data_IF_923401686006
#
_entry.id   IF_923401686006
#
_cell.length_a   1.000
_cell.length_b   1.000
_cell.length_c   1.000
_cell.angle_alpha   90.00
_cell.angle_beta   90.00
_cell.angle_gamma   90.00
#
_symmetry.space_group_name_H-M   'P 1'
#
loop_
_entity.id
_entity.type
_entity.pdbx_description
1 polymer ?
#
# COMPACT_ATOMS: atom_id res chain seq x y z
N UNK A 1 -26.27 -33.15 -10.76
CA UNK A 1 -25.05 -33.68 -10.60
C UNK A 1 -25.18 -35.04 -9.97
N UNK A 2 -23.83 -36.29 -11.10
CA UNK A 2 -23.77 -37.45 -10.87
C UNK A 2 -22.74 -37.75 -10.72
N UNK A 3 -22.08 -38.86 -9.57
CA UNK A 3 -20.95 -38.74 -9.11
C UNK A 3 -19.90 -39.62 -9.62
N UNK A 4 -18.68 -39.27 -10.12
CA UNK A 4 -17.71 -40.15 -10.46
C UNK A 4 -17.08 -41.25 -9.53
N UNK A 5 -16.57 -41.98 -9.53
CA UNK A 5 -16.26 -43.44 -8.37
C UNK A 5 -14.92 -43.12 -8.39
N UNK A 6 -14.01 -43.44 -7.68
CA UNK A 6 -12.55 -43.48 -7.61
C UNK A 6 -12.34 -44.76 -8.27
N UNK A 7 -11.52 -45.49 -8.98
CA UNK A 7 -11.01 -47.00 -9.02
C UNK A 7 -9.34 -46.57 -8.78
N UNK A 8 -8.48 -46.76 -8.11
CA UNK A 8 -7.47 -47.29 -7.12
C UNK A 8 -7.00 -48.60 -7.83
N UNK A 9 -5.57 -48.38 -8.40
CA UNK A 9 -4.73 -50.04 -8.56
C UNK A 9 -3.64 -49.40 -9.05
N UNK A 10 -2.01 -49.97 -8.89
CA UNK A 10 -1.07 -48.88 -8.93
C UNK A 10 -0.35 -49.54 -9.94
N UNK A 11 0.41 -48.63 -10.97
CA UNK A 11 1.21 -48.85 -12.03
C UNK A 11 2.31 -49.06 -11.67
N UNK A 12 3.42 -49.80 -11.68
CA UNK A 12 5.02 -50.49 -12.05
C UNK A 12 5.41 -49.88 -13.01
N UNK A 13 6.32 -49.18 -12.71
CA UNK A 13 7.25 -48.57 -14.00
C UNK A 13 8.96 -49.14 -13.64
N UNK A 14 9.50 -50.48 -14.28
CA UNK A 14 10.95 -50.52 -13.66
C UNK A 14 12.00 -49.87 -14.55
N UNK A 15 12.94 -49.55 -13.74
CA UNK A 15 13.90 -48.30 -14.31
C UNK A 15 15.16 -48.46 -15.24
N UNK A 16 15.64 -47.73 -16.11
CA UNK A 16 17.10 -47.60 -16.54
C UNK A 16 18.04 -47.02 -15.96
N UNK A 17 19.40 -47.01 -15.73
CA UNK A 17 19.91 -46.53 -14.83
C UNK A 17 20.50 -44.90 -14.99
N UNK A 18 21.30 -44.61 -14.11
CA UNK A 18 21.91 -43.43 -13.63
C UNK A 18 23.68 -43.20 -14.13
N UNK A 19 23.04 -42.14 -15.13
CA UNK A 19 24.63 -41.43 -15.51
C UNK A 19 25.12 -40.86 -14.08
N UNK A 20 26.61 -41.27 -14.31
CA UNK A 20 27.17 -40.82 -13.14
C UNK A 20 27.63 -39.18 -13.31
N UNK A 21 28.04 -38.21 -12.61
CA UNK A 21 28.48 -37.16 -13.23
C UNK A 21 29.76 -37.02 -11.51
N UNK A 22 30.82 -36.94 -11.70
CA UNK A 22 31.86 -37.17 -11.16
C UNK A 22 31.90 -35.32 -9.99
N UNK A 23 31.81 -36.14 -8.89
CA UNK A 23 32.40 -35.18 -7.54
C UNK A 23 33.46 -34.86 -7.60
N UNK A 24 34.60 -33.73 -8.08
CA UNK A 24 35.52 -33.50 -7.98
C UNK A 24 35.92 -32.98 -6.34
N UNK A 25 36.07 -33.34 -4.97
CA UNK A 25 35.97 -32.68 -3.99
C UNK A 25 37.68 -31.67 -3.95
N UNK A 26 37.41 -30.42 -4.10
CA UNK A 26 38.80 -29.79 -3.99
C UNK A 26 38.90 -29.51 -2.19
N UNK A 27 40.06 -29.82 -1.60
CA UNK A 27 40.64 -29.63 -0.03
C UNK A 27 40.65 -28.05 -0.70
N UNK A 28 40.52 -26.83 0.30
CA UNK A 28 40.71 -25.91 0.66
C UNK A 28 41.73 -25.93 2.14
N UNK A 29 43.15 -25.84 2.12
CA UNK A 29 43.72 -26.07 3.52
C UNK A 29 43.34 -25.08 4.45
N UNK A 30 43.38 -24.99 5.35
CA UNK A 30 43.19 -24.21 6.85
C UNK A 30 45.06 -23.63 6.52
N UNK A 31 45.50 -22.40 6.60
CA UNK A 31 46.56 -22.06 7.15
C UNK A 31 46.60 -20.47 7.60
N UNK A 32 46.49 -20.71 9.13
CA UNK A 32 46.57 -19.20 10.12
C UNK A 32 47.70 -18.78 9.71
N UNK A 33 47.93 -17.39 9.09
CA UNK A 33 49.18 -17.03 8.98
C UNK A 33 48.88 -15.52 9.68
N UNK A 34 49.97 -15.57 10.85
CA UNK A 34 50.19 -14.50 11.66
C UNK A 34 51.49 -13.65 11.05
N UNK A 35 50.47 -12.14 11.26
CA UNK A 35 51.45 -11.15 10.49
C UNK A 35 51.26 -9.90 11.86
N UNK A 36 52.38 -10.02 12.51
CA UNK A 36 52.68 -8.77 13.45
C UNK A 36 53.56 -7.99 12.73
N UNK A 37 53.27 -6.65 12.56
CA UNK A 37 54.24 -5.33 12.43
C UNK A 37 54.22 -4.51 12.81
N UNK A 38 54.91 -4.41 13.85
CA UNK A 38 54.52 -2.87 14.69
C UNK A 38 54.75 -1.82 14.29
N UNK A 39 54.42 -0.51 15.23
CA UNK A 39 54.64 0.96 14.51
C UNK A 39 56.10 1.47 14.49
N UNK A 40 56.02 2.22 13.56
CA UNK A 40 56.44 3.72 13.66
C UNK A 40 56.61 4.55 12.44
N UNK A 41 56.52 5.76 12.40
CA UNK A 41 57.38 6.99 11.85
C UNK A 41 56.23 7.36 10.15
N UNK A 42 55.96 8.57 10.61
CA UNK A 42 55.60 10.00 10.13
C UNK A 42 56.07 10.05 8.66
N UNK A 43 55.09 10.71 7.74
CA UNK A 43 55.16 11.76 7.32
C UNK A 43 53.64 12.80 6.78
N UNK A 44 54.32 14.08 7.20
CA UNK A 44 52.99 15.14 7.17
C UNK A 44 53.47 15.76 6.20
N UNK A 45 51.61 16.04 4.67
CA UNK A 45 51.46 16.97 4.37
C UNK A 45 50.48 17.66 4.72
N UNK A 46 50.62 19.13 4.82
CA UNK A 46 49.67 19.87 4.89
C UNK A 46 48.81 19.95 3.55
N UNK A 47 47.53 20.35 3.13
CA UNK A 47 47.09 21.04 2.50
C UNK A 47 45.96 21.81 3.17
N UNK A 48 45.57 22.97 2.83
CA UNK A 48 44.93 24.22 3.35
C UNK A 48 43.65 24.43 2.40
N UNK A 49 42.36 24.51 2.87
CA UNK A 49 41.37 24.79 2.83
C UNK A 49 41.27 26.23 1.43
N UNK A 50 41.07 26.04 0.59
CA UNK A 50 40.55 27.28 -0.29
C UNK A 50 38.86 26.91 -0.07
N UNK A 51 38.58 28.06 0.21
CA UNK A 51 37.22 28.32 -0.34
C UNK A 51 37.16 28.96 -1.82
N UNK A 52 36.34 28.35 -2.35
CA UNK A 52 35.66 28.94 -3.46
C UNK A 52 34.19 29.50 -3.51
N UNK A 53 34.25 30.57 -3.22
CA UNK A 53 32.57 31.21 -3.64
C UNK A 53 32.45 30.81 -4.71
N UNK A 54 31.22 30.19 -5.19
CA UNK A 54 30.37 29.94 -6.45
C UNK A 54 29.42 30.66 -6.16
N UNK A 55 29.19 32.10 -6.86
CA UNK A 55 28.22 33.00 -6.78
C UNK A 55 26.84 31.73 -7.16
N UNK A 56 25.52 32.27 -6.99
CA UNK A 56 24.18 31.51 -7.56
C UNK A 56 23.77 31.65 -8.76
N UNK A 57 24.04 30.86 -9.62
CA UNK A 57 23.33 31.14 -10.97
C UNK A 57 21.93 30.91 -10.50
N UNK A 58 21.47 31.56 -11.89
CA UNK A 58 20.15 32.13 -12.08
C UNK A 58 19.30 30.32 -11.88
N UNK A 59 17.93 30.49 -11.63
CA UNK A 59 17.45 28.90 -11.36
C UNK A 59 16.52 28.87 -12.50
N UNK A 60 17.14 27.95 -13.65
CA UNK A 60 17.02 27.58 -14.93
C UNK A 60 15.54 26.53 -14.16
N UNK A 61 14.56 26.91 -14.76
CA UNK A 61 13.22 25.71 -14.39
C UNK A 61 13.50 24.34 -14.89
N UNK A 62 13.71 23.46 -13.69
CA UNK A 62 13.51 22.31 -13.99
C UNK A 62 12.55 21.80 -12.69
N UNK A 63 11.24 22.43 -12.56
CA UNK A 63 10.32 21.44 -11.55
C UNK A 63 9.12 21.42 -11.79
N UNK A 64 8.83 20.20 -13.21
CA UNK A 64 7.30 19.74 -13.11
C UNK A 64 7.13 18.58 -12.71
N UNK A 65 7.53 18.22 -10.92
CA UNK A 65 6.82 17.08 -10.86
C UNK A 65 5.21 17.03 -10.38
N UNK A 66 4.70 17.34 -11.33
CA UNK A 66 3.32 16.77 -11.50
C UNK A 66 3.00 14.98 -11.37
N UNK A 67 2.90 14.95 -10.29
CA UNK A 67 2.73 13.43 -10.05
C UNK A 67 1.03 13.32 -8.91
N UNK A 68 0.71 12.08 -9.58
CA UNK A 68 -1.03 12.06 -8.83
C UNK A 68 -0.80 11.74 -7.26
N UNK A 69 -2.54 11.63 -6.83
CA UNK A 69 -2.59 12.02 -5.37
C UNK A 69 -2.37 10.32 -4.60
N UNK A 70 -2.33 10.06 -3.84
CA UNK A 70 -2.85 10.05 -2.16
C UNK A 70 -2.36 10.81 -1.18
N UNK A 71 -2.84 12.16 -0.86
CA UNK A 71 -2.82 13.11 0.00
C UNK A 71 -2.87 14.57 -0.41
N UNK A 72 -4.02 14.80 -0.61
CA UNK A 72 -4.27 16.91 -1.01
C UNK A 72 -3.55 17.17 -1.60
N UNK A 73 -3.37 16.87 -3.12
CA UNK A 73 -3.41 17.68 -4.27
C UNK A 73 -2.17 17.82 -5.50
N UNK A 74 -2.90 17.86 -6.75
CA UNK A 74 -1.90 18.19 -7.75
C UNK A 74 -2.44 16.88 -8.71
N UNK A 75 -3.07 17.82 -9.89
CA UNK A 75 -3.72 16.25 -10.96
C UNK A 75 -2.78 16.12 -12.17
N UNK A 76 -2.46 14.72 -11.67
CA UNK A 76 -1.75 14.42 -13.03
C UNK A 76 -3.00 14.11 -14.28
N UNK A 77 -2.54 14.38 -15.34
CA UNK A 77 -3.50 14.55 -16.78
C UNK A 77 -4.27 13.82 -16.79
N UNK A 78 -4.46 11.97 -16.23
CA UNK A 78 -4.59 11.43 -16.55
C UNK A 78 -5.84 11.04 -15.43
N UNK A 79 -6.00 12.05 -14.37
CA UNK A 79 -7.29 12.17 -13.57
C UNK A 79 -7.85 13.25 -14.13
N UNK A 80 -8.41 12.33 -15.00
CA UNK A 80 -9.58 12.92 -15.55
C UNK A 80 -11.19 12.47 -15.14
N UNK A 81 -12.40 12.69 -16.54
CA UNK A 81 -13.89 12.37 -16.40
C UNK A 81 -13.46 11.47 -17.75
N UNK A 82 -13.48 10.00 -17.50
CA UNK A 82 -13.38 9.34 -18.45
C UNK A 82 -14.62 9.32 -19.28
N UNK A 83 -14.37 9.61 -20.78
CA UNK A 83 -14.94 9.56 -22.31
C UNK A 83 -14.97 8.39 -22.81
N UNK A 84 -16.30 7.34 -23.05
CA UNK A 84 -16.14 6.62 -24.25
C UNK A 84 -15.43 6.81 -25.70
N UNK A 85 -14.72 5.96 -25.73
CA UNK A 85 -13.66 5.96 -26.78
C UNK A 85 -12.37 6.90 -27.09
N UNK A 86 -12.15 7.61 -25.54
CA UNK A 86 -11.28 8.05 -25.11
C UNK A 86 -9.86 7.65 -24.53
N UNK A 87 -8.70 7.51 -25.08
CA UNK A 87 -7.95 6.42 -24.46
C UNK A 87 -6.65 7.59 -24.72
N UNK A 88 -5.93 7.89 -23.48
CA UNK A 88 -4.31 8.53 -23.37
C UNK A 88 -3.44 7.88 -22.93
N UNK A 89 -2.50 8.22 -23.66
CA UNK A 89 -0.84 7.44 -22.82
C UNK A 89 -0.71 8.28 -21.29
N UNK A 90 -0.66 7.96 -19.95
CA UNK A 90 -0.61 7.84 -19.18
C UNK A 90 0.55 7.81 -18.72
N UNK A 91 1.70 8.80 -18.05
CA UNK A 91 3.33 8.38 -18.19
C UNK A 91 3.69 9.00 -16.38
N UNK A 92 3.79 7.99 -15.97
CA UNK A 92 4.90 8.35 -14.60
C UNK A 92 5.81 8.08 -13.99
N UNK A 93 6.80 8.82 -13.40
CA UNK A 93 8.16 8.74 -13.26
C UNK A 93 8.14 8.32 -11.59
N UNK A 94 8.58 7.30 -11.39
CA UNK A 94 9.17 6.35 -10.20
C UNK A 94 10.34 6.54 -9.75
N UNK A 95 10.90 7.34 -8.93
CA UNK A 95 12.24 7.16 -8.08
C UNK A 95 11.88 5.89 -7.22
N UNK A 96 12.80 5.50 -5.88
CA UNK A 96 12.91 4.57 -5.68
C UNK A 96 14.07 4.59 -4.64
N UNK A 97 13.98 4.89 -3.28
CA UNK A 97 14.91 5.75 -2.39
C UNK A 97 14.65 5.13 -1.05
N UNK A 98 15.63 4.41 -0.10
CA UNK A 98 15.81 4.30 0.72
C UNK A 98 15.76 5.47 1.53
N UNK A 99 14.68 5.93 2.70
CA UNK A 99 14.42 6.70 3.93
C UNK A 99 14.52 6.32 4.44
N UNK A 100 14.00 7.42 5.77
CA UNK A 100 13.84 6.98 7.26
C UNK A 100 12.24 7.62 7.40
N UNK A 101 11.26 6.86 8.17
CA UNK A 101 10.49 7.18 8.76
C UNK A 101 10.28 8.57 10.24
N UNK A 102 9.73 9.39 10.51
CA UNK A 102 10.32 10.23 11.38
C UNK A 102 12.22 10.56 11.11
N UNK A 103 12.30 11.11 10.06
CA UNK A 103 13.60 11.75 9.75
C UNK A 103 14.19 13.44 10.37
N UNK A 104 14.89 14.07 10.39
CA UNK A 104 15.19 14.95 10.58
C UNK A 104 14.17 16.44 10.03
N UNK A 105 13.63 15.68 8.54
CA UNK A 105 12.82 16.70 7.65
C UNK A 105 11.14 16.97 8.40
N UNK A 106 10.88 15.89 9.64
CA UNK A 106 10.06 15.98 10.12
C UNK A 106 9.94 17.22 11.38
N UNK A 107 11.21 17.85 11.33
CA UNK A 107 11.22 18.94 11.99
C UNK A 107 10.92 18.49 13.50
N UNK A 108 9.99 19.09 13.88
CA UNK A 108 9.55 18.65 15.53
C UNK A 108 8.20 17.80 16.08
N UNK A 109 7.90 17.14 14.79
CA UNK A 109 6.85 15.93 14.87
C UNK A 109 7.48 15.00 15.73
N UNK A 110 7.16 14.83 16.78
CA UNK A 110 5.73 14.78 17.11
C UNK A 110 5.07 15.97 18.36
N UNK A 111 5.79 16.51 18.58
CA UNK A 111 5.49 17.31 19.76
C UNK A 111 4.54 18.52 19.12
N UNK A 112 5.32 19.08 17.93
CA UNK A 112 4.29 20.03 16.79
C UNK A 112 3.99 19.13 15.65
N UNK A 113 2.41 18.46 16.07
CA UNK A 113 1.85 17.92 14.80
C UNK A 113 2.04 18.54 13.36
N UNK A 114 1.74 19.82 13.44
CA UNK A 114 1.74 21.02 11.97
C UNK A 114 3.12 20.10 11.48
N UNK A 115 4.23 20.21 12.17
CA UNK A 115 6.01 19.97 11.74
C UNK A 115 5.55 18.41 10.86
N UNK A 116 4.51 17.62 11.10
CA UNK A 116 4.18 16.33 10.57
C UNK A 116 4.13 16.20 9.14
N UNK A 117 3.35 17.25 9.19
CA UNK A 117 3.29 17.59 7.52
C UNK A 117 4.01 18.62 6.17
N UNK A 118 5.47 18.74 6.75
CA UNK A 118 6.94 19.20 6.21
C UNK A 118 6.75 18.93 4.82
N UNK A 119 7.46 19.19 4.22
CA UNK A 119 7.67 18.60 3.04
C UNK A 119 8.86 17.43 2.72
N UNK A 120 8.38 16.36 2.45
CA UNK A 120 9.37 14.68 2.71
C UNK A 120 9.40 14.35 3.80
N UNK A 121 8.65 14.91 4.58
CA UNK A 121 8.76 13.98 6.21
C UNK A 121 7.22 12.54 5.81
N UNK A 122 8.38 11.61 6.02
CA UNK A 122 7.52 10.48 6.32
C UNK A 122 6.60 10.46 7.90
N UNK A 123 5.74 10.75 8.25
CA UNK A 123 5.54 10.73 9.63
C UNK A 123 5.41 9.14 9.93
N UNK A 124 4.16 8.70 9.45
CA UNK A 124 4.06 6.73 9.90
C UNK A 124 3.39 6.22 10.93
N UNK A 125 3.39 7.44 11.94
CA UNK A 125 2.90 6.98 12.55
C UNK A 125 4.05 7.31 14.21
N UNK A 126 4.57 7.97 13.90
CA UNK A 126 5.90 8.45 15.04
C UNK A 126 6.80 7.83 15.11
N UNK A 127 7.00 6.83 14.70
CA UNK A 127 8.16 5.78 14.69
C UNK A 127 9.17 5.83 13.79
N UNK A 128 10.46 6.27 14.26
CA UNK A 128 11.70 6.45 13.57
C UNK A 128 12.17 5.09 13.09
N UNK A 129 11.70 4.45 11.90
CA UNK A 129 12.69 3.95 11.01
C UNK A 129 13.03 3.49 9.85
N UNK A 130 13.66 2.85 9.05
CA UNK A 130 14.24 2.63 8.04
C UNK A 130 12.75 2.34 7.18
N UNK A 131 12.42 2.92 5.69
CA UNK A 131 11.25 2.75 4.56
C UNK A 131 11.84 2.74 3.74
N UNK A 132 10.90 2.09 2.70
CA UNK A 132 11.32 2.13 1.19
C UNK A 132 10.25 2.85 0.82
N UNK A 133 10.72 3.88 -0.27
CA UNK A 133 9.43 4.78 -0.94
C UNK A 133 9.51 5.57 -2.47
N UNK A 134 8.65 5.46 -2.69
CA UNK A 134 8.45 6.24 -4.12
C UNK A 134 7.74 7.08 -4.00
N UNK A 135 8.98 8.31 -4.91
CA UNK A 135 8.79 10.10 -4.82
C UNK A 135 8.96 10.54 -3.45
N UNK A 136 9.68 9.78 -2.21
CA UNK A 136 9.41 10.34 -1.22
C UNK A 136 8.43 10.58 -0.35
N UNK A 137 7.47 9.86 -0.70
CA UNK A 137 5.81 9.64 0.23
C UNK A 137 5.76 8.13 0.55
N UNK A 138 4.92 8.01 1.50
CA UNK A 138 4.83 7.16 1.59
C UNK A 138 2.68 7.36 2.43
N UNK A 139 1.89 6.86 1.55
CA UNK A 139 1.90 5.57 0.40
C UNK A 139 2.68 6.49 -1.10
N UNK A 140 3.21 5.76 -1.59
CA UNK A 140 3.52 6.18 -3.14
C UNK A 140 2.71 6.90 -4.16
N UNK A 141 2.71 7.34 -5.07
CA UNK A 141 2.09 8.18 -6.23
C UNK A 141 0.94 7.29 -6.25
N UNK A 142 -0.43 8.13 -6.18
CA UNK A 142 -1.34 7.33 -6.66
C UNK A 142 -1.53 7.01 -8.77
N UNK A 143 -2.06 6.05 -9.00
CA UNK A 143 -2.33 6.07 -10.71
C UNK A 143 -3.86 6.50 -10.52
N UNK A 144 -4.33 7.10 -11.86
CA UNK A 144 -5.99 7.01 -11.52
C UNK A 144 -5.65 7.87 -13.20
N UNK A 145 -6.41 6.56 -13.92
CA UNK A 145 -6.59 6.63 -15.46
C UNK A 145 -7.98 6.19 -15.47
N UNK A 146 -8.23 6.34 -16.81
CA UNK A 146 -9.22 5.60 -18.06
C UNK A 146 -9.57 4.22 -18.15
N UNK A 147 -10.16 3.83 -18.00
CA UNK A 147 -10.60 2.52 -18.95
C UNK A 147 -9.75 2.44 -20.02
N UNK A 148 -8.89 1.66 -21.16
CA UNK A 148 -8.19 1.74 -22.74
C UNK A 148 -7.06 2.53 -22.23
N UNK A 149 -6.70 3.49 -21.38
CA UNK A 149 -5.68 4.65 -21.18
C UNK A 149 -4.50 3.26 -21.41
N UNK A 150 -3.35 3.90 -21.93
CA UNK A 150 -2.25 3.13 -21.82
C UNK A 150 -1.29 3.80 -20.80
N UNK A 151 -0.72 2.84 -19.80
CA UNK A 151 -0.30 3.40 -18.78
C UNK A 151 1.28 3.13 -19.10
N UNK A 152 2.44 4.30 -18.92
CA UNK A 152 3.59 4.06 -18.96
C UNK A 152 4.10 4.42 -17.34
N UNK A 153 5.06 3.54 -16.51
CA UNK A 153 5.65 4.08 -15.38
C UNK A 153 7.51 3.65 -15.54
N UNK A 154 8.00 4.68 -15.83
CA UNK A 154 9.50 4.82 -15.62
C UNK A 154 9.84 4.38 -14.34
N UNK A 155 10.65 3.22 -13.79
CA UNK A 155 10.79 2.64 -12.42
C UNK A 155 12.56 3.01 -12.35
N UNK A 156 13.17 3.60 -11.51
CA UNK A 156 14.12 4.45 -11.13
C UNK A 156 14.45 3.43 -9.83
N UNK A 157 15.34 2.73 -10.06
CA UNK A 157 16.33 1.74 -8.36
C UNK A 157 17.19 3.12 -8.35
N UNK A 158 16.95 3.52 -7.11
CA UNK A 158 18.23 4.56 -6.53
C UNK A 158 19.17 3.91 -5.53
N UNK A 159 18.66 2.11 -5.12
CA UNK A 159 19.76 1.70 -4.56
C UNK A 159 20.49 0.71 -4.74
N UNK A 160 21.90 1.04 -4.24
CA UNK A 160 22.89 0.39 -4.96
C UNK A 160 23.77 -0.65 -4.92
N UNK A 161 22.62 -1.92 -3.74
CA UNK A 161 22.63 -3.00 -3.44
C UNK A 161 21.49 -4.28 -4.00
N UNK A 162 20.56 -3.46 -3.86
CA UNK A 162 19.29 -4.23 -4.14
C UNK A 162 18.54 -4.17 -5.43
N UNK A 163 17.88 -5.17 -5.93
CA UNK A 163 17.10 -5.16 -6.84
C UNK A 163 15.57 -5.10 -6.75
N UNK A 164 14.80 -4.41 -7.50
CA UNK A 164 13.55 -3.98 -7.25
C UNK A 164 12.67 -5.30 -8.09
N UNK A 165 11.33 -4.71 -8.05
CA UNK A 165 10.15 -4.94 -9.04
C UNK A 165 8.72 -4.66 -8.66
N UNK A 166 8.11 -3.41 -9.34
CA UNK A 166 7.08 -3.34 -9.42
C UNK A 166 5.76 -4.56 -10.00
N UNK A 167 4.50 -5.07 -9.26
CA UNK A 167 3.71 -5.74 -9.66
C UNK A 167 2.37 -4.34 -9.26
N UNK A 168 1.57 -5.26 -9.93
CA UNK A 168 0.20 -4.20 -10.63
C UNK A 168 -1.28 -5.05 -10.05
N UNK A 169 -1.48 -5.43 -8.55
CA UNK A 169 -2.57 -6.19 -8.01
C UNK A 169 -3.66 -5.52 -8.82
N UNK A 170 -3.97 -6.96 -9.57
CA UNK A 170 -5.55 -6.92 -10.06
C UNK A 170 -5.17 -6.79 -11.71
N UNK A 171 -4.31 -6.59 -12.22
CA UNK A 171 -4.27 -6.12 -13.74
C UNK A 171 -4.53 -7.85 -14.45
N UNK A 172 -5.01 -7.68 -15.17
CA UNK A 172 -5.22 -9.25 -16.05
C UNK A 172 -3.80 -9.42 -16.69
N UNK A 173 -2.57 -8.74 -17.65
CA UNK A 173 -2.01 -8.15 -17.85
C UNK A 173 -1.87 -9.03 -18.78
N UNK A 174 -3.00 -9.42 -19.85
CA UNK A 174 -3.59 -9.62 -20.86
C UNK A 174 -2.67 -9.47 -21.96
N UNK A 175 -1.54 -10.85 -22.82
CA UNK A 175 -0.63 -10.41 -23.72
C UNK A 175 0.50 -9.40 -23.59
N UNK A 176 0.90 -9.29 -22.32
CA UNK A 176 2.17 -7.95 -21.77
C UNK A 176 2.37 -9.21 -20.02
N UNK A 177 2.21 -10.45 -19.99
CA UNK A 177 3.11 -11.15 -18.73
C UNK A 177 4.02 -10.51 -18.30
N UNK A 178 5.10 -10.41 -19.36
CA UNK A 178 6.45 -9.98 -19.00
C UNK A 178 6.10 -7.83 -18.62
N UNK A 179 5.30 -7.55 -18.01
CA UNK A 179 5.19 -6.03 -17.26
C UNK A 179 4.72 -6.53 -16.09
N UNK A 180 4.00 -7.74 -15.81
CA UNK A 180 3.20 -8.10 -14.68
C UNK A 180 4.25 -7.55 -13.10
N UNK A 181 5.64 -7.77 -13.25
CA UNK A 181 6.40 -7.19 -11.97
C UNK A 181 6.66 -8.53 -11.17
N UNK A 182 6.14 -9.71 -11.31
CA UNK A 182 6.57 -10.73 -10.41
C UNK A 182 7.68 -11.54 -11.18
N UNK A 183 8.57 -10.80 -9.42
CA UNK A 183 10.15 -11.38 -9.87
C UNK A 183 10.65 -12.87 -10.19
N UNK A 184 11.32 -13.11 -11.01
CA UNK A 184 11.82 -14.84 -11.66
C UNK A 184 10.83 -15.57 -12.04
N UNK A 185 9.44 -14.85 -12.31
CA UNK A 185 8.48 -15.31 -12.87
C UNK A 185 8.47 -14.35 -14.39
N UNK A 186 7.78 -13.50 -14.23
CA UNK A 186 7.81 -12.34 -15.58
C UNK A 186 8.87 -11.41 -15.43
N UNK A 187 10.15 -11.39 -14.74
CA UNK A 187 10.75 -10.36 -15.26
C UNK A 187 12.22 -10.84 -13.93
N UNK A 188 12.88 -10.59 -14.34
CA UNK A 188 14.41 -10.15 -13.50
C UNK A 188 13.95 -9.00 -12.70
N UNK A 189 14.53 -8.93 -11.58
CA UNK A 189 14.71 -7.69 -10.50
C UNK A 189 15.65 -6.39 -11.27
N UNK A 190 14.90 -5.72 -10.88
CA UNK A 190 15.74 -4.22 -11.87
C UNK A 190 16.86 -3.72 -10.72
N UNK A 191 17.89 -4.21 -11.60
CA UNK A 191 18.82 -3.59 -10.67
C UNK A 191 19.68 -2.92 -10.38
N UNK A 192 19.89 -2.74 -8.73
CA UNK A 192 20.75 -1.37 -8.83
C UNK A 192 21.43 0.00 -9.55
N UNK A 193 20.92 1.15 -9.52
CA UNK A 193 21.07 2.01 -10.19
C UNK A 193 20.21 2.08 -11.70
N UNK A 194 19.40 1.16 -11.97
CA UNK A 194 18.71 0.91 -13.26
C UNK A 194 17.67 1.15 -13.10
N UNK A 195 17.20 1.36 -14.32
CA UNK A 195 15.18 1.31 -14.47
C UNK A 195 14.94 0.79 -15.66
N UNK A 196 13.48 0.76 -15.38
CA UNK A 196 12.81 -0.46 -16.28
C UNK A 196 11.29 0.63 -16.84
N UNK A 197 10.81 0.51 -17.69
CA UNK A 197 9.46 0.97 -18.20
C UNK A 197 8.53 -0.27 -18.23
N UNK A 198 7.67 -0.04 -17.19
CA UNK A 198 6.59 -0.58 -17.40
C UNK A 198 5.55 -0.03 -18.39
N UNK A 199 5.13 -0.45 -19.19
CA UNK A 199 3.71 0.05 -20.06
C UNK A 199 2.98 -1.46 -20.67
N UNK A 200 1.64 -1.07 -20.08
CA UNK A 200 0.27 -1.83 -19.93
C UNK A 200 -0.74 -1.27 -20.38
N UNK A 201 -1.62 -1.58 -20.98
CA UNK A 201 -3.06 -1.23 -21.04
C UNK A 201 -3.52 -0.88 -19.62
N UNK A 202 -4.66 -0.01 -19.45
CA UNK A 202 -5.78 0.15 -18.11
C UNK A 202 -6.60 -0.86 -18.51
N UNK A 203 -7.00 -1.88 -18.75
CA UNK A 203 -8.15 -2.98 -19.43
C UNK A 203 -8.76 -3.51 -18.14
N UNK A 204 -8.72 -3.52 -16.88
CA UNK A 204 -9.00 -4.15 -15.69
C UNK A 204 -9.98 -2.66 -15.08
N UNK A 205 -10.88 -2.34 -15.12
CA UNK A 205 -11.61 -1.15 -14.32
C UNK A 205 -11.86 -1.77 -12.46
N UNK A 206 -11.79 -0.57 -12.26
CA UNK A 206 -11.91 -1.01 -10.36
C UNK A 206 -11.17 -0.59 -9.39
N UNK A 207 -10.90 -0.67 -8.49
CA UNK A 207 -9.91 -0.50 -7.42
C UNK A 207 -8.76 -1.63 -7.49
N UNK A 208 -8.05 -1.13 -7.71
CA UNK A 208 -6.36 -2.25 -7.79
C UNK A 208 -5.30 -1.03 -7.27
N UNK A 209 -3.88 -2.29 -6.56
CA UNK A 209 -3.06 -1.35 -6.14
C UNK A 209 -1.73 -1.79 -6.84
N UNK A 210 -0.68 -0.80 -6.88
CA UNK A 210 0.79 -0.99 -7.01
C UNK A 210 1.47 -1.34 -5.53
N UNK A 211 2.09 -2.20 -5.91
CA UNK A 211 2.98 -2.36 -4.79
C UNK A 211 4.52 -3.60 -5.12
N UNK A 212 5.49 -3.24 -4.33
CA UNK A 212 6.80 -4.20 -4.30
C UNK A 212 6.21 -5.51 -4.39
N UNK A 213 7.23 -6.50 -5.68
CA UNK A 213 6.68 -8.11 -5.21
C UNK A 213 8.36 -8.62 -5.09
N UNK A 214 8.87 -7.98 -4.60
CA UNK A 214 10.53 -8.63 -4.24
C UNK A 214 10.26 -8.07 -2.41
N UNK A 215 10.86 -9.15 -2.03
CA UNK A 215 11.68 -8.82 -0.10
C UNK A 215 10.00 -8.59 0.10
N UNK A 216 10.40 -8.01 1.18
CA UNK A 216 9.12 -7.30 2.29
C UNK A 216 8.98 -5.68 1.89
N UNK A 217 9.22 -4.97 0.86
CA UNK A 217 9.73 -4.00 0.67
C UNK A 217 8.20 -3.43 0.18
N UNK A 218 7.26 -4.38 0.17
CA UNK A 218 5.59 -3.46 -0.02
C UNK A 218 5.20 -3.09 1.45
N UNK A 219 5.80 -4.12 2.77
CA UNK A 219 5.15 -3.59 3.56
C UNK A 219 6.55 -2.92 4.53
N UNK A 220 7.19 -2.03 4.47
CA UNK A 220 8.25 -1.28 4.48
C UNK A 220 8.15 0.24 3.95
N UNK A 221 6.73 0.45 2.58
CA UNK A 221 6.81 1.45 2.09
C UNK A 221 6.23 1.43 0.62
N UNK A 222 6.73 1.06 0.11
CA UNK A 222 6.91 0.20 -1.65
C UNK A 222 5.55 -0.14 -2.02
N UNK A 223 4.27 1.00 -1.93
CA UNK A 223 2.55 0.32 -2.40
C UNK A 223 2.44 1.74 -2.95
N UNK A 224 1.38 1.91 -3.73
CA UNK A 224 -0.04 3.07 -3.65
C UNK A 224 -0.84 2.50 -4.59
N UNK A 225 -1.96 3.68 -4.55
CA UNK A 225 -3.33 3.47 -5.31
C UNK A 225 -2.88 2.88 -6.97
N UNK A 226 -3.92 2.22 -7.40
CA UNK A 226 -4.02 2.07 -9.04
C UNK A 226 -5.62 1.86 -9.03
N UNK A 227 -5.83 2.88 -9.88
CA UNK A 227 -7.62 3.19 -10.25
C UNK A 227 -8.07 3.54 -11.42
N UNK A 228 -8.72 2.36 -11.77
CA UNK A 228 -9.28 2.56 -13.32
C UNK A 228 -10.81 2.56 -13.47
N UNK A 229 -11.09 4.00 -14.05
CA UNK A 229 -12.33 4.22 -13.68
C UNK A 229 -12.69 3.75 -15.13
N UNK A 230 -14.49 4.02 -15.26
CA UNK A 230 -14.92 4.16 -16.20
C UNK A 230 -15.92 5.64 -16.91
N UNK A 231 -16.18 5.82 -17.61
CA UNK A 231 -17.20 6.65 -18.38
C UNK A 231 -18.38 6.28 -17.25
N UNK A 232 -19.23 7.27 -17.13
CA UNK A 232 -20.11 7.25 -15.90
C UNK A 232 -21.15 6.49 -16.82
N UNK A 233 -21.18 7.03 -18.54
CA UNK A 233 -22.76 5.69 -18.61
C UNK A 233 -22.23 4.17 -18.67
N UNK A 234 -21.35 3.88 -18.90
CA UNK A 234 -21.05 2.75 -18.66
C UNK A 234 -20.35 1.81 -17.13
N UNK A 235 -20.29 2.70 -16.08
CA UNK A 235 -20.09 2.35 -15.12
C UNK A 235 -20.91 2.30 -13.95
N UNK A 236 -21.06 0.53 -14.03
CA UNK A 236 -22.28 0.06 -12.86
C UNK A 236 -23.17 0.70 -11.88
N UNK A 237 -22.15 1.09 -11.30
CA UNK A 237 -22.60 1.56 -9.71
C UNK A 237 -22.90 3.58 -10.19
N UNK A 238 -22.98 4.04 -10.82
CA UNK A 238 -22.36 5.70 -11.09
C UNK A 238 -23.70 6.15 -10.91
N UNK A 239 -25.25 5.84 -10.78
CA UNK A 239 -26.37 6.42 -9.94
C UNK A 239 -25.93 6.34 -8.28
N UNK A 240 -25.28 5.13 -7.90
CA UNK A 240 -25.26 4.83 -6.53
C UNK A 240 -24.14 6.05 -5.80
N UNK A 241 -23.81 7.09 -6.34
CA UNK A 241 -22.61 8.24 -5.66
C UNK A 241 -22.79 9.60 -6.37
N UNK A 242 -22.39 10.68 -6.04
CA UNK A 242 -22.29 11.71 -6.32
C UNK A 242 -21.19 12.42 -6.47
N UNK A 243 -20.08 12.09 -5.86
CA UNK A 243 -18.56 11.60 -6.11
C UNK A 243 -17.84 10.63 -6.12
N UNK A 244 -16.93 10.07 -6.88
CA UNK A 244 -15.82 9.26 -7.00
C UNK A 244 -14.25 9.86 -6.92
N UNK A 245 -13.85 10.35 -5.90
CA UNK A 245 -12.70 11.10 -5.50
C UNK A 245 -11.62 10.54 -5.57
N UNK A 246 -10.07 11.37 -6.08
CA UNK A 246 -9.07 10.58 -5.88
C UNK A 246 -8.56 10.99 -4.25
N UNK A 247 -8.84 11.56 -3.69
CA UNK A 247 -9.30 11.77 -2.09
C UNK A 247 -9.88 10.97 -1.00
N UNK A 248 -10.61 10.23 -1.74
CA UNK A 248 -11.25 9.05 -1.01
C UNK A 248 -10.94 7.91 -1.31
N UNK A 249 -9.89 7.42 -1.50
CA UNK A 249 -9.11 6.28 -1.81
C UNK A 249 -8.18 5.86 0.17
N UNK A 250 -8.56 4.93 0.70
CA UNK A 250 -7.89 4.64 1.62
C UNK A 250 -7.53 3.72 1.32
N UNK A 251 -6.00 3.49 1.43
CA UNK A 251 -5.04 2.41 2.26
C UNK A 251 -4.63 2.25 3.29
N UNK A 252 -5.10 1.01 3.57
CA UNK A 252 -4.36 0.40 4.97
C UNK A 252 -3.57 -0.40 4.95
N UNK A 253 -2.28 -0.62 6.18
CA UNK A 253 -1.67 -1.82 6.03
C UNK A 253 -0.88 -1.67 7.59
N UNK A 254 -0.69 -2.96 7.79
CA UNK A 254 0.58 -3.25 9.02
C UNK A 254 1.40 -2.74 9.18
N UNK A 255 2.10 -2.01 10.57
CA UNK A 255 3.21 -1.17 10.51
C UNK A 255 3.79 -1.55 11.74
N UNK A 256 4.94 -1.89 11.36
CA UNK A 256 5.86 -2.67 11.91
C UNK A 256 7.13 -1.52 12.27
N UNK A 257 7.40 -1.98 14.23
CA UNK A 257 8.14 -0.65 14.67
C UNK A 257 9.97 -0.73 13.97
N UNK A 258 10.32 -2.37 13.16
CA UNK A 258 11.32 -2.08 12.77
C UNK A 258 11.21 -3.06 11.19
N UNK A 259 12.21 -2.84 10.70
CA UNK A 259 12.17 -3.17 9.34
C UNK A 259 11.26 -4.84 8.69
N UNK A 260 10.66 -5.06 7.81
CA UNK A 260 9.78 -5.91 8.16
C UNK A 260 10.15 -7.28 7.45
N UNK A 261 11.39 -7.20 7.09
CA UNK A 261 12.35 -8.49 7.01
C UNK A 261 13.00 -9.12 8.24
N UNK A 262 13.19 -7.97 9.29
CA UNK A 262 14.04 -8.62 10.44
C UNK A 262 12.61 -8.95 11.16
N UNK A 263 11.29 -8.93 11.22
CA UNK A 263 10.42 -9.12 12.14
C UNK A 263 10.08 -10.54 11.38
N UNK A 264 9.30 -10.44 10.18
CA UNK A 264 8.99 -11.73 9.77
C UNK A 264 9.67 -13.23 9.76
N UNK A 265 11.05 -12.50 9.25
CA UNK A 265 12.24 -13.76 9.08
C UNK A 265 11.94 -14.31 10.65
N UNK A 266 12.09 -13.51 11.46
CA UNK A 266 12.27 -13.92 12.53
C UNK A 266 11.26 -14.75 13.17
N UNK A 267 9.51 -13.95 13.13
CA UNK A 267 8.49 -14.69 13.30
C UNK A 267 8.17 -16.60 13.07
N UNK A 268 8.65 -16.65 11.43
CA UNK A 268 8.55 -17.35 11.24
C UNK A 268 9.76 -18.44 11.41
N UNK A 269 10.78 -18.18 11.70
CA UNK A 269 12.07 -18.62 12.55
C UNK A 269 11.44 -19.59 14.03
N UNK A 270 10.87 -18.52 14.63
CA UNK A 270 10.92 -18.95 16.21
C UNK A 270 9.19 -19.58 16.15
N UNK A 271 8.65 -19.52 15.50
CA UNK A 271 6.65 -19.90 15.85
C UNK A 271 6.41 -18.58 16.91
N UNK A 272 7.31 -17.05 16.01
CA UNK A 272 6.46 -16.24 17.32
C UNK A 272 5.63 -15.52 16.33
N UNK A 273 3.92 -14.99 16.82
CA UNK A 273 3.14 -14.27 16.75
C UNK A 273 3.96 -12.90 16.12
N UNK A 274 3.23 -12.85 15.09
CA UNK A 274 3.97 -11.69 14.57
C UNK A 274 2.60 -10.32 14.31
N UNK A 275 3.17 -9.81 15.75
CA UNK A 275 2.27 -8.69 15.73
C UNK A 275 3.20 -7.08 15.80
N UNK A 276 2.59 -6.57 14.93
CA UNK A 276 2.85 -5.29 14.01
C UNK A 276 2.39 -4.44 15.69
N UNK A 277 3.28 -3.26 15.01
CA UNK A 277 2.97 -1.76 15.92
C UNK A 277 1.70 -1.18 15.97
N UNK A 278 1.02 -1.42 15.07
CA UNK A 278 -0.21 -0.64 14.90
C UNK A 278 -0.75 -0.75 13.20
N UNK A 279 -1.83 -0.55 12.99
CA UNK A 279 -2.30 -0.03 11.46
C UNK A 279 -2.04 1.45 11.09
N UNK A 280 -1.57 1.59 9.75
CA UNK A 280 -1.68 3.15 9.76
C UNK A 280 -2.65 3.52 8.57
N UNK A 281 -3.39 4.37 8.08
CA UNK A 281 -4.04 4.91 7.14
C UNK A 281 -3.96 6.03 5.87
N UNK A 282 -3.42 5.96 5.10
CA UNK A 282 -2.83 6.65 4.19
C UNK A 282 -1.61 7.40 4.58
N UNK A 283 -0.61 6.73 5.23
CA UNK A 283 0.67 7.42 6.09
C UNK A 283 0.58 7.88 7.37
N UNK A 284 -0.68 8.04 8.21
CA UNK A 284 -1.07 8.51 9.09
C UNK A 284 -1.42 7.69 10.05
N UNK A 285 -1.58 7.79 11.68
CA UNK A 285 -2.47 7.10 12.42
C UNK A 285 -1.40 7.41 14.17
N UNK A 286 -2.18 7.69 14.85
CA UNK A 286 -1.82 7.55 16.75
C UNK A 286 -1.50 5.94 16.73
N UNK A 287 -0.38 5.94 16.95
CA UNK A 287 0.03 4.42 17.79
C UNK A 287 0.25 4.74 19.36
N UNK A 288 -0.63 3.69 19.98
CA UNK A 288 -0.83 3.54 21.14
C UNK A 288 0.24 2.87 21.22
N UNK A 289 1.12 2.70 22.60
CA UNK A 289 2.08 1.71 23.45
C UNK A 289 1.89 0.66 23.82
N UNK A 290 1.31 -0.32 21.76
CA UNK A 290 0.83 -1.69 22.64
C UNK A 290 1.72 -2.69 23.82
N UNK A 291 3.22 -2.46 23.47
CA UNK A 291 3.77 -3.45 24.31
C UNK A 291 4.85 -2.33 25.60
N UNK A 292 4.70 -1.58 26.22
CA UNK A 292 5.44 -0.97 26.83
C UNK A 292 6.62 -0.87 26.51
N UNK A 293 6.85 -0.47 25.06
CA UNK A 293 8.30 -0.27 24.66
C UNK A 293 8.56 1.44 24.18
N UNK A 294 7.17 1.83 24.08
CA UNK A 294 7.81 3.79 23.97
C UNK A 294 6.90 4.40 25.50
N UNK A 295 8.03 5.24 26.00
CA UNK A 295 7.49 5.98 27.10
C UNK A 295 6.35 6.85 26.60
N UNK A 296 6.25 6.87 25.56
CA UNK A 296 5.27 8.47 25.36
C UNK A 296 4.04 7.49 24.39
N UNK A 297 3.10 7.73 24.66
CA UNK A 297 1.58 7.33 23.37
C UNK A 297 1.73 8.69 22.39
N UNK A 298 2.01 8.22 20.83
CA UNK A 298 2.12 8.67 19.92
C UNK A 298 0.21 9.38 19.64
N UNK A 299 -0.56 9.57 20.53
CA UNK A 299 -1.88 10.25 20.54
C UNK A 299 -2.07 11.20 19.63
N UNK A 300 -1.01 12.38 19.47
CA UNK A 300 -0.71 13.61 19.13
C UNK A 300 -0.35 13.11 17.48
N UNK A 301 -0.26 12.31 16.96
CA UNK A 301 0.29 11.95 15.46
C UNK A 301 -0.71 12.06 14.79
N UNK A 302 -0.41 12.61 13.56
CA UNK A 302 -1.87 13.47 12.32
C UNK A 302 -2.46 11.72 12.28
N UNK A 303 -4.06 12.35 12.28
CA UNK A 303 -4.52 11.04 11.39
C UNK A 303 -5.72 11.63 10.08
N UNK A 304 -5.66 10.08 9.61
CA UNK A 304 -6.22 10.52 8.15
C UNK A 304 -7.70 11.35 8.14
N UNK A 305 -7.62 12.46 6.81
CA UNK A 305 -9.03 12.92 7.19
C UNK A 305 -9.97 13.16 5.89
N UNK A 306 -10.96 12.59 5.72
CA UNK A 306 -11.87 12.44 4.47
C UNK A 306 -12.97 12.88 5.10
N UNK A 307 -12.90 14.25 3.45
CA UNK A 307 -13.84 15.37 4.06
C UNK A 307 -14.82 15.04 3.03
N UNK A 308 -16.24 15.07 3.52
CA UNK A 308 -17.43 15.40 2.83
C UNK A 308 -18.32 16.18 3.06
N UNK A 309 -19.30 16.76 2.52
CA UNK A 309 -20.49 17.55 1.84
C UNK A 309 -21.69 16.65 2.89
N UNK A 310 -22.34 17.52 3.68
CA UNK A 310 -23.43 17.16 3.84
C UNK A 310 -24.81 16.75 2.78
N UNK A 311 -25.46 15.66 2.60
CA UNK A 311 -26.22 15.20 1.68
C UNK A 311 -25.85 14.70 0.60
N UNK A 312 -24.55 14.72 -0.20
CA UNK A 312 -23.71 13.91 -0.84
C UNK A 312 -23.18 12.31 -0.29
N UNK A 313 -23.68 11.89 -1.73
CA UNK A 313 -23.01 10.16 -1.51
C UNK A 313 -21.10 10.03 -2.33
N UNK A 314 -20.57 9.45 -1.39
CA UNK A 314 -19.13 9.41 -1.57
C UNK A 314 -18.64 7.91 -1.63
N UNK A 315 -18.00 7.50 -2.97
CA UNK A 315 -16.85 6.51 -3.12
C UNK A 315 -15.89 6.74 -2.66
N UNK A 316 -15.78 5.49 -1.48
CA UNK A 316 -14.16 5.61 -1.02
C UNK A 316 -13.98 3.93 -1.61
N UNK A 317 -12.65 3.93 -1.91
CA UNK A 317 -11.79 2.99 -2.33
C UNK A 317 -11.17 2.56 -1.46
N UNK A 318 -11.40 1.28 -0.77
CA UNK A 318 -10.96 1.10 0.33
C UNK A 318 -9.65 -0.19 -0.22
N UNK A 319 -8.44 0.01 0.54
CA UNK A 319 -7.50 -1.10 0.39
C UNK A 319 -6.68 -1.48 1.66
N UNK A 320 -6.81 -2.79 1.67
CA UNK A 320 -5.94 -3.30 2.66
C UNK A 320 -4.70 -3.95 1.99
N UNK A 321 -3.43 -3.31 1.98
CA UNK A 321 -2.36 -3.98 1.74
C UNK A 321 -2.08 -5.16 1.98
N UNK A 322 -0.61 -4.45 3.15
CA UNK A 322 0.37 -5.42 3.40
C UNK A 322 0.13 -6.19 5.06
N UNK A 323 -0.12 -7.43 5.22
CA UNK A 323 -0.47 -7.81 6.62
C UNK A 323 -0.36 -9.27 6.33
N UNK A 324 0.45 -10.12 7.35
CA UNK A 324 0.33 -11.59 7.65
C UNK A 324 -0.47 -11.76 8.68
N UNK A 325 -1.59 -12.80 8.43
CA UNK A 325 -2.61 -12.81 8.98
C UNK A 325 -3.34 -12.24 10.23
N UNK A 326 -3.68 -11.20 9.39
CA UNK A 326 -4.71 -10.10 10.75
C UNK A 326 -5.34 -9.70 9.41
N UNK A 327 -6.74 -10.22 9.53
CA UNK A 327 -7.63 -9.23 8.37
C UNK A 327 -8.25 -8.07 9.09
N UNK A 328 -8.32 -7.10 8.89
CA UNK A 328 -9.48 -6.17 9.23
C UNK A 328 -10.75 -5.64 9.38
N UNK A 329 -11.47 -5.45 10.05
CA UNK A 329 -12.57 -4.76 9.97
C UNK A 329 -12.98 -3.49 10.27
N UNK A 330 -13.87 -2.73 8.86
CA UNK A 330 -13.70 -1.70 8.77
C UNK A 330 -15.25 -0.86 9.30
N UNK A 331 -15.48 -0.39 9.83
CA UNK A 331 -16.90 0.92 9.67
C UNK A 331 -16.25 2.14 10.07
N UNK A 332 -17.74 2.69 10.21
CA UNK A 332 -17.64 4.52 10.19
C UNK A 332 -18.47 4.98 10.99
N UNK A 333 -18.62 5.13 12.22
CA UNK A 333 -19.51 5.79 13.44
C UNK A 333 -20.58 6.74 13.08
N UNK A 334 -21.95 5.96 13.35
CA UNK A 334 -23.13 6.51 12.94
C UNK A 334 -23.54 6.32 11.50
N UNK A 335 -22.54 5.80 10.21
CA UNK A 335 -22.61 5.86 9.06
C UNK A 335 -22.75 4.22 8.77
N UNK A 336 -23.73 4.14 8.15
CA UNK A 336 -23.90 3.08 6.96
C UNK A 336 -22.87 2.98 5.92
N UNK A 337 -22.66 1.43 5.44
CA UNK A 337 -21.84 0.97 4.39
C UNK A 337 -22.65 0.48 2.98
N UNK A 338 -22.67 1.19 1.85
CA UNK A 338 -23.05 0.57 0.49
C UNK A 338 -21.82 -0.52 -0.11
N UNK A 339 -21.96 -1.67 0.00
CA UNK A 339 -20.80 -2.74 -0.76
C UNK A 339 -20.95 -2.15 -2.05
N UNK A 340 -20.64 -1.53 -2.84
CA UNK A 340 -20.73 -1.80 -4.40
C UNK A 340 -19.71 -2.38 -5.25
N UNK A 341 -18.69 -2.89 -4.87
CA UNK A 341 -17.66 -3.65 -5.64
C UNK A 341 -16.57 -4.57 -4.39
N UNK A 342 -16.23 -5.44 -4.77
CA UNK A 342 -15.14 -6.36 -4.37
C UNK A 342 -14.04 -6.43 -5.14
N UNK A 343 -13.08 -6.07 -5.01
CA UNK A 343 -11.43 -6.41 -6.10
C UNK A 343 -11.99 -5.13 -7.33
N UNK A 344 -11.94 -5.66 -8.16
CA UNK A 344 -12.12 -5.27 -9.72
C UNK A 344 -13.61 -5.18 -10.00
N UNK A 345 -14.44 -6.10 -9.01
CA UNK A 345 -15.97 -6.51 -9.87
C UNK A 345 -16.79 -5.90 -8.89
N UNK A 346 -17.74 -5.25 -9.70
CA UNK A 346 -18.80 -4.93 -9.46
C UNK A 346 -20.25 -6.17 -8.89
N UNK A 347 -20.57 -5.78 -7.47
CA UNK A 347 -21.23 -6.71 -6.88
C UNK A 347 -22.83 -6.13 -6.93
N UNK A 348 -23.86 -7.05 -6.33
CA UNK A 348 -24.93 -6.71 -6.76
C UNK A 348 -24.99 -5.47 -4.80
N UNK A 349 -25.17 -4.53 -4.86
CA UNK A 349 -25.41 -3.25 -3.75
C UNK A 349 -25.95 -3.85 -2.11
N UNK A 350 -24.97 -4.10 -1.60
CA UNK A 350 -25.42 -4.18 -0.30
C UNK A 350 -25.07 -3.90 0.86
N UNK A 351 -26.13 -3.45 2.00
CA UNK A 351 -25.62 -2.51 2.67
C UNK A 351 -25.63 -2.86 4.20
N UNK A 352 -24.44 -2.27 4.56
CA UNK A 352 -23.69 -3.24 5.35
C UNK A 352 -23.23 -2.11 7.16
N UNK A 353 -23.13 -3.11 8.21
CA UNK A 353 -22.26 -2.10 9.35
C UNK A 353 -21.05 -2.08 9.31
N UNK A 354 -20.62 -2.86 8.80
CA UNK A 354 -18.83 -2.93 8.53
C UNK A 354 -18.16 -3.79 7.36
N UNK A 355 -17.11 -3.83 6.80
CA UNK A 355 -16.67 -4.68 5.71
C UNK A 355 -15.31 -5.30 6.55
N UNK A 356 -14.88 -6.31 6.32
CA UNK A 356 -14.09 -7.40 6.01
C UNK A 356 -12.82 -7.55 5.58
N UNK A 357 -11.44 -6.88 5.30
CA UNK A 357 -10.60 -7.25 4.42
C UNK A 357 -9.88 -8.01 4.84
N UNK A 358 -9.36 -9.03 3.81
CA UNK A 358 -7.53 -9.15 3.74
C UNK A 358 -6.14 -9.02 3.52
N UNK A 359 -5.59 -9.25 3.35
CA UNK A 359 -4.37 -8.10 2.64
C UNK A 359 -4.43 -8.85 1.24
N UNK A 360 -4.34 -7.63 0.47
CA UNK A 360 -4.56 -7.15 -1.13
C UNK A 360 -5.88 -7.18 -1.38
N UNK A 361 -7.12 -7.36 -0.56
CA UNK A 361 -8.22 -6.96 -0.93
C UNK A 361 -9.02 -5.90 -1.26
N UNK A 362 -9.71 -5.39 -2.06
CA UNK A 362 -9.70 -4.17 -2.28
C UNK A 362 -11.85 -3.72 -2.23
N UNK A 363 -12.35 -3.09 -1.42
CA UNK A 363 -13.31 -2.99 -1.56
C UNK A 363 -14.52 -1.49 -1.83
N UNK A 364 -14.95 -1.30 -2.89
CA UNK A 364 -15.64 -0.10 -3.22
C UNK A 364 -17.14 0.34 -2.52
N UNK A 365 -16.91 0.69 -1.33
CA UNK A 365 -18.20 1.95 -0.62
C UNK A 365 -18.63 2.69 -0.69
N UNK A 366 -20.06 2.94 -0.94
CA UNK A 366 -20.60 4.38 -0.77
C UNK A 366 -20.97 4.79 0.66
N UNK A 367 -20.72 5.98 1.20
CA UNK A 367 -20.79 6.40 2.48
C UNK A 367 -21.94 7.59 1.71
N UNK A 368 -23.34 7.47 2.54
CA UNK A 368 -24.21 9.09 2.59
C UNK A 368 -23.60 9.66 3.78
N UNK A 369 -23.32 10.64 3.54
CA UNK A 369 -23.29 12.14 4.30
C UNK A 369 -24.30 12.72 4.95
N UNK A 370 -25.38 11.70 5.57
CA UNK A 370 -26.58 11.93 6.09
C UNK A 370 -26.43 12.13 7.67
N UNK A 371 -25.62 12.26 8.24
CA UNK A 371 -25.58 12.56 9.93
C UNK A 371 -25.17 13.89 9.70
N UNK A 372 -25.75 14.59 11.57
CA UNK A 372 -25.29 16.00 11.80
C UNK A 372 -24.07 15.88 11.30
N UNK A 373 -23.55 17.46 10.89
CA UNK A 373 -22.34 17.74 11.01
C UNK A 373 -21.78 18.11 11.94
N UNK A 374 -20.18 17.48 11.20
CA UNK A 374 -19.87 16.94 12.62
C UNK A 374 -18.29 15.85 12.22
N UNK A 375 -17.49 15.85 13.05
CA UNK A 375 -16.48 14.92 12.77
C UNK A 375 -16.86 12.82 13.68
N UNK A 376 -16.59 12.32 12.85
CA UNK A 376 -16.76 11.05 13.04
C UNK A 376 -15.44 9.87 13.01
N UNK A 377 -15.62 8.54 13.52
CA UNK A 377 -14.43 7.73 13.31
C UNK A 377 -14.58 6.78 12.17
N UNK A 378 -13.75 6.72 11.63
CA UNK A 378 -13.57 5.67 10.25
C UNK A 378 -12.56 4.79 11.45
N UNK A 379 -13.13 3.48 11.71
CA UNK A 379 -12.30 2.60 12.78
C UNK A 379 -12.06 1.42 11.68
N UNK A 380 -10.66 1.11 11.74
CA UNK A 380 -10.20 0.07 11.49
C UNK A 380 -9.37 -1.43 12.98
N UNK A 381 -10.06 -2.21 12.97
CA UNK A 381 -9.90 -3.22 13.83
C UNK A 381 -9.40 -4.79 13.45
N UNK A 382 -8.05 -5.14 13.96
CA UNK A 382 -7.60 -6.04 13.53
C UNK A 382 -8.01 -7.60 14.30
N UNK A 383 -8.35 -8.40 13.78
CA UNK A 383 -9.09 -9.43 13.82
C UNK A 383 -8.10 -10.27 13.95
N UNK A 384 -8.15 -12.16 13.92
CA UNK A 384 -7.33 -13.62 14.41
C UNK A 384 -6.18 -13.13 15.02
N UNK A 385 -4.95 -12.94 14.99
CA UNK A 385 -3.96 -12.80 15.52
C UNK A 385 -3.08 -11.43 15.88
N UNK A 386 -4.34 -10.79 15.27
CA UNK A 386 -4.31 -9.33 15.84
C UNK A 386 -5.07 -8.64 17.06
N UNK A 387 -5.86 -9.85 17.10
CA UNK A 387 -6.84 -10.15 18.45
C UNK A 387 -5.82 -10.60 19.49
N UNK A 388 -5.34 -11.48 19.71
CA UNK A 388 -4.71 -12.79 20.42
C UNK A 388 -4.06 -12.18 21.48
N UNK A 389 -3.96 -13.25 22.90
CA UNK A 389 -2.80 -13.01 23.75
C UNK A 389 -2.68 -11.23 24.58
N UNK A 390 -3.80 -10.99 24.49
CA UNK A 390 -4.15 -9.21 25.10
C UNK A 390 -3.45 -8.47 23.99
N UNK A 391 -3.03 -8.43 22.62
CA UNK A 391 -3.09 -7.95 21.70
C UNK A 391 -4.30 -7.65 20.78
N UNK A 392 -4.72 -6.25 21.21
CA UNK A 392 -6.21 -5.53 20.32
C UNK A 392 -5.87 -4.13 19.58
N UNK A 393 -5.20 -5.05 17.77
CA UNK A 393 -4.59 -3.91 16.96
C UNK A 393 -5.72 -3.35 16.51
N UNK A 394 -5.59 -1.71 16.50
CA UNK A 394 -6.85 -0.82 15.92
C UNK A 394 -6.09 0.45 15.10
N UNK A 395 -6.72 1.02 14.75
CA UNK A 395 -6.74 2.40 14.14
C UNK A 395 -7.60 3.15 13.66
N UNK A 396 -7.68 4.28 13.89
CA UNK A 396 -8.57 5.53 13.26
C UNK A 396 -8.11 6.31 12.37
N UNK A 397 -9.03 6.92 11.39
CA UNK A 397 -9.06 7.69 10.38
C UNK A 397 -10.42 8.53 10.43
N UNK A 398 -10.57 9.93 10.26
CA UNK A 398 -11.57 11.11 10.48
C UNK A 398 -12.58 11.13 9.36
N UNK A 399 -13.77 10.98 9.70
CA UNK A 399 -14.55 11.36 8.28
C UNK A 399 -15.35 12.92 8.85
N UNK A 400 -14.54 13.87 8.37
CA UNK A 400 -15.21 15.21 8.39
C UNK A 400 -16.03 15.40 7.85
N UNK A 401 -17.09 16.52 8.22
CA UNK A 401 -18.03 17.12 7.08
C UNK A 401 -17.62 18.46 7.13
N UNK A 402 -17.28 19.10 5.99
CA UNK A 402 -16.97 20.61 5.35
C UNK A 402 -17.15 21.82 6.39
N UNK A 403 -18.32 21.62 7.05
CA UNK A 403 -18.97 22.71 8.10
C UNK A 403 -18.97 22.11 9.98
N UNK A 404 -17.68 21.31 9.84
CA UNK A 404 -17.25 21.01 11.30
C UNK A 404 -16.03 21.68 11.28
N UNK A 405 -15.75 22.24 12.61
CA UNK A 405 -14.89 22.08 13.65
C UNK A 405 -13.59 21.03 13.09
N UNK A 406 -12.45 21.38 13.28
CA UNK A 406 -11.23 21.04 13.15
C UNK A 406 -10.75 20.29 14.53
N UNK A 407 -11.53 19.20 14.87
CA UNK A 407 -11.08 18.34 16.02
C UNK A 407 -11.22 17.25 15.48
N UNK A 408 -10.63 16.24 17.07
CA UNK A 408 -11.23 14.97 16.77
C UNK A 408 -12.88 14.54 17.07
N UNK A 409 -13.02 13.30 16.57
CA UNK A 409 -14.22 12.80 17.25
C UNK A 409 -14.32 12.75 18.79
N UNK A 410 -15.76 13.14 18.93
CA UNK A 410 -15.71 12.88 20.81
C UNK A 410 -16.03 11.57 21.27
N UNK A 411 -16.39 10.78 20.58
CA UNK A 411 -16.47 9.05 20.94
C UNK A 411 -15.27 8.29 21.06
N UNK A 412 -15.51 7.44 22.08
CA UNK A 412 -13.84 6.46 22.71
C UNK A 412 -13.29 6.46 21.25
N UNK A 413 -12.32 5.79 21.23
CA UNK A 413 -11.32 5.49 19.79
C UNK A 413 -10.83 3.89 20.30
N UNK A 414 -11.47 2.73 21.13
CA UNK A 414 -10.96 2.13 21.35
C UNK A 414 -11.35 0.64 21.13
N UNK A 415 -10.09 -0.26 21.03
CA UNK A 415 -10.60 -1.38 20.06
C UNK A 415 -12.14 -1.96 20.42
N UNK A 416 -12.31 -1.87 21.47
CA UNK A 416 -14.11 -2.68 21.90
C UNK A 416 -14.68 -1.77 21.48
N UNK A 417 -14.79 -0.56 20.90
CA UNK A 417 -15.48 0.41 20.44
C UNK A 417 -15.23 0.11 18.84
N UNK A 418 -14.67 -0.30 18.07
CA UNK A 418 -14.62 -0.27 16.94
C UNK A 418 -15.08 -1.96 16.41
N UNK A 419 -15.41 -2.44 17.28
CA UNK A 419 -16.44 -3.90 17.43
C UNK A 419 -17.95 -3.77 16.75
N UNK A 420 -18.32 -4.18 15.46
CA UNK A 420 -19.56 -3.86 14.82
C UNK A 420 -20.27 -5.21 14.65
N UNK A 421 -20.87 -5.83 15.82
CA UNK A 421 -22.11 -7.21 15.49
C UNK A 421 -23.23 -7.22 14.53
N UNK A 422 -22.85 -6.05 14.01
CA UNK A 422 -23.91 -5.76 12.89
C UNK A 422 -24.19 -6.46 11.43
N UNK A 423 -24.56 -6.37 10.44
CA UNK A 423 -24.61 -6.83 9.15
C UNK A 423 -23.47 -6.40 8.70
N UNK A 424 -22.39 -7.79 8.56
CA UNK A 424 -21.05 -7.92 8.40
C UNK A 424 -20.41 -8.30 6.87
N UNK A 425 -19.87 -7.55 5.29
CA UNK A 425 -19.45 -8.58 4.53
C UNK A 425 -18.11 -8.67 4.51
N UNK A 426 -18.23 -10.33 4.17
CA UNK A 426 -17.55 -11.07 4.51
C UNK A 426 -16.86 -11.29 3.17
N UNK A 427 -15.28 -11.90 2.99
CA UNK A 427 -14.61 -11.93 1.52
C UNK A 427 -15.55 -12.92 0.34
N UNK A 428 -16.20 -14.07 1.00
CA UNK A 428 -16.91 -14.95 0.04
C UNK A 428 -18.81 -15.44 0.71
N UNK A 429 -19.67 -15.31 -0.45
CA UNK A 429 -19.73 -15.00 -2.02
C UNK A 429 -20.31 -13.99 -1.85
N UNK A 430 -20.08 -12.74 -1.88
CA UNK A 430 -20.87 -11.58 -2.94
C UNK A 430 -21.02 -11.90 -4.19
N UNK A 431 -22.61 -12.06 -4.92
CA UNK A 431 -23.26 -12.21 -5.88
C UNK A 431 -22.10 -11.27 -6.75
N UNK A 432 -21.73 -11.87 -8.13
CA UNK A 432 -20.74 -11.12 -9.09
C UNK A 432 -21.90 -10.37 -10.44
N UNK A 433 -21.88 -9.11 -10.35
CA UNK A 433 -22.74 -8.21 -11.53
C UNK A 433 -21.99 -8.34 -12.75
N UNK A 434 -21.86 -8.96 -13.76
CA UNK A 434 -21.53 -9.08 -14.96
C UNK A 434 -22.24 -7.94 -15.85
N UNK A 435 -22.16 -6.73 -16.48
CA UNK A 435 -22.92 -5.74 -17.22
C UNK A 435 -21.94 -5.79 -18.81
N UNK A 436 -22.88 -6.27 -19.79
CA UNK A 436 -22.65 -6.18 -21.34
C UNK A 436 -22.72 -4.79 -21.68
N UNK A 437 -23.16 -4.44 -22.63
CA UNK A 437 -23.39 -3.37 -23.49
C UNK A 437 -24.79 -2.90 -23.72
N UNK A 438 -25.55 -3.58 -23.06
CA UNK A 438 -27.31 -3.03 -22.66
C UNK A 438 -27.52 -3.98 -21.50
N UNK A 439 -27.25 -4.56 -21.08
CA UNK A 439 -27.86 -5.90 -19.74
C UNK A 439 -26.79 -6.34 -18.37
N UNK A 440 -26.86 -6.46 -17.37
CA UNK A 440 -26.36 -6.79 -16.54
C UNK A 440 -27.09 -8.02 -15.60
N UNK A 441 -26.18 -9.20 -16.04
CA UNK A 441 -26.85 -10.60 -15.11
C UNK A 441 -25.81 -10.83 -14.26
N UNK A 442 -26.51 -11.51 -13.37
CA UNK A 442 -25.85 -11.76 -11.85
C UNK A 442 -25.48 -13.51 -11.84
N UNK A 443 -24.23 -13.58 -11.46
CA UNK A 443 -23.82 -15.09 -11.60
C UNK A 443 -24.26 -15.40 -10.11
N UNK A 444 -24.82 -16.93 -10.27
CA UNK A 444 -25.18 -17.99 -8.85
C UNK A 444 -24.27 -17.81 -7.69
#
# INVERSE_FOLDING_TARGET
MRPLKQAGGPVKIRGIEPLGANYRTSKAISQSASFGATWTKTWVHRYQSRWLSLEPGEPGSVFAVEDGVIAGGGSHACYRDCVEGVAMTCTYNFTITASTAMSYLCGDCPNNVSACSNPSCIAAGGIVRPVTVVNDRIPGPGIQVCLGDTVIVNVQNSFGVRGITLHWHGLKMTGNPYMDGAPYITQCPIGPHNSFQYKFLADTPGTLIWHSHVGYEEADGMFGALVVRRPLPSEPNSDLYDHDLAEHSVIVWHWYPEPSATLINNGFNSKATLYGAGLIINGKGGMEDFFGRYQKTFDTMPREVFTVAQGKRYRFRVVYNSAPDCPVQMSIDDHRLLVVATDSAAVEPIEVDSVILNAGERYDIVVTANQTVGNYWIRFRGLAFCNRNGVKVHQEAILRYEDADEELPTANNTYTEADKEGLVSEPYPARTRICGESTCTDTE
#
